data_IF_837148697442
#
_entry.id   IF_837148697442
#
_cell.length_a   1.000
_cell.length_b   1.000
_cell.length_c   1.000
_cell.angle_alpha   90.00
_cell.angle_beta   90.00
_cell.angle_gamma   90.00
#
_symmetry.space_group_name_H-M   'P 1'
#
loop_
_entity.id
_entity.type
_entity.pdbx_description
1 polymer ?
#
# COMPACT_ATOMS: atom_id res chain seq x y z
N UNK A 1 -54.28 -32.97 -28.28
CA UNK A 1 -53.64 -32.18 -29.36
C UNK A 1 -52.15 -32.58 -29.14
N UNK A 2 -51.97 -32.84 -30.39
CA UNK A 2 -50.97 -33.79 -31.27
C UNK A 2 -49.69 -32.90 -31.60
N UNK A 3 -48.80 -32.09 -30.84
CA UNK A 3 -48.25 -30.92 -31.32
C UNK A 3 -46.87 -32.05 -32.20
N UNK A 4 -46.83 -31.47 -33.15
CA UNK A 4 -46.15 -31.61 -34.32
C UNK A 4 -44.78 -31.88 -34.34
N UNK A 5 -43.93 -32.98 -34.77
CA UNK A 5 -42.43 -33.00 -34.28
C UNK A 5 -41.91 -31.89 -34.78
N UNK A 6 -41.93 -30.92 -35.83
CA UNK A 6 -41.40 -29.67 -35.79
C UNK A 6 -41.60 -28.44 -34.92
N UNK A 7 -42.71 -28.17 -34.16
CA UNK A 7 -43.14 -27.64 -33.29
C UNK A 7 -42.20 -28.03 -32.24
N UNK A 8 -41.75 -29.90 -31.89
CA UNK A 8 -41.21 -29.85 -30.68
C UNK A 8 -39.74 -29.88 -31.02
N UNK A 9 -39.23 -29.78 -31.75
CA UNK A 9 -37.78 -29.60 -32.30
C UNK A 9 -37.50 -27.66 -32.14
N UNK A 10 -38.50 -26.83 -32.65
CA UNK A 10 -38.50 -25.32 -32.10
C UNK A 10 -38.30 -24.98 -30.81
N UNK A 11 -39.15 -25.64 -30.20
CA UNK A 11 -39.39 -25.19 -28.63
C UNK A 11 -38.55 -25.48 -27.76
N UNK A 12 -37.20 -26.67 -28.15
CA UNK A 12 -36.11 -26.91 -27.74
C UNK A 12 -35.31 -26.52 -27.96
N UNK A 13 -35.22 -25.72 -29.56
CA UNK A 13 -33.93 -24.83 -29.71
C UNK A 13 -33.91 -23.20 -28.70
N UNK A 14 -34.96 -23.06 -29.17
CA UNK A 14 -35.57 -21.72 -28.25
C UNK A 14 -35.53 -22.12 -26.65
N UNK A 15 -35.40 -22.92 -25.64
CA UNK A 15 -35.14 -22.97 -24.22
C UNK A 15 -33.36 -23.25 -24.46
N UNK A 16 -32.51 -24.40 -25.42
CA UNK A 16 -31.14 -24.62 -25.47
C UNK A 16 -30.32 -22.83 -25.41
N UNK A 17 -30.78 -22.17 -26.51
CA UNK A 17 -30.94 -20.64 -26.44
C UNK A 17 -30.58 -19.83 -25.22
N UNK A 18 -31.88 -19.61 -24.65
CA UNK A 18 -32.11 -19.06 -23.66
C UNK A 18 -31.34 -18.91 -22.37
N UNK A 19 -30.90 -20.77 -21.90
CA UNK A 19 -29.58 -21.11 -21.52
C UNK A 19 -28.57 -20.69 -21.34
N UNK A 20 -28.25 -20.88 -22.58
CA UNK A 20 -26.28 -20.14 -22.95
C UNK A 20 -26.57 -18.85 -22.87
N UNK A 21 -27.39 -17.75 -23.24
CA UNK A 21 -27.21 -16.20 -22.81
C UNK A 21 -27.17 -16.21 -21.30
N UNK A 22 -28.06 -16.59 -20.90
CA UNK A 22 -28.52 -16.60 -19.02
C UNK A 22 -26.63 -17.00 -18.51
N UNK A 23 -26.22 -17.92 -18.68
CA UNK A 23 -25.18 -18.38 -18.11
C UNK A 23 -23.97 -17.65 -18.25
N UNK A 24 -23.81 -16.96 -19.78
CA UNK A 24 -22.83 -16.04 -20.60
C UNK A 24 -22.93 -14.99 -19.30
N UNK A 25 -24.03 -14.54 -19.06
CA UNK A 25 -24.25 -12.72 -18.30
C UNK A 25 -24.02 -12.96 -17.21
N UNK A 26 -24.01 -14.10 -16.44
CA UNK A 26 -24.13 -14.72 -14.69
C UNK A 26 -22.72 -14.67 -14.96
N UNK A 27 -22.00 -15.20 -15.58
CA UNK A 27 -20.53 -15.75 -15.23
C UNK A 27 -19.57 -14.48 -15.16
N UNK A 28 -19.55 -13.28 -16.59
CA UNK A 28 -19.09 -12.10 -16.51
C UNK A 28 -19.64 -11.12 -15.22
N UNK A 29 -20.80 -11.30 -14.95
CA UNK A 29 -21.04 -10.37 -13.26
C UNK A 29 -19.88 -10.91 -12.50
N UNK A 30 -19.94 -12.15 -11.80
CA UNK A 30 -19.12 -12.78 -11.06
C UNK A 30 -17.71 -12.38 -11.19
N UNK A 31 -17.32 -12.49 -12.40
CA UNK A 31 -15.76 -11.88 -12.64
C UNK A 31 -15.92 -10.85 -12.56
N UNK A 32 -16.68 -9.72 -12.73
CA UNK A 32 -16.56 -8.40 -12.42
C UNK A 32 -16.72 -7.93 -11.25
N UNK A 33 -17.24 -8.69 -10.16
CA UNK A 33 -17.60 -8.12 -8.89
C UNK A 33 -16.28 -8.78 -8.08
N UNK A 34 -15.74 -9.80 -9.00
CA UNK A 34 -14.28 -9.93 -7.83
C UNK A 34 -13.34 -9.32 -8.14
N UNK A 35 -13.34 -8.98 -9.65
CA UNK A 35 -12.21 -7.53 -9.71
C UNK A 35 -12.41 -5.85 -9.20
N UNK A 36 -13.64 -6.38 -8.84
CA UNK A 36 -14.05 -4.36 -8.10
C UNK A 36 -13.94 -4.99 -6.37
N UNK A 37 -13.55 -6.08 -6.17
CA UNK A 37 -13.49 -6.30 -4.61
C UNK A 37 -11.99 -6.20 -4.12
N UNK A 38 -11.22 -7.06 -5.15
CA UNK A 38 -9.88 -6.57 -5.39
C UNK A 38 -9.39 -5.37 -5.52
N UNK A 39 -9.77 -4.56 -6.25
CA UNK A 39 -9.16 -3.22 -6.53
C UNK A 39 -9.57 -2.29 -5.51
N UNK A 40 -10.25 -2.40 -4.31
CA UNK A 40 -10.59 -1.81 -3.23
C UNK A 40 -9.42 -1.68 -2.34
N UNK A 41 -8.44 -2.84 -2.21
CA UNK A 41 -7.42 -3.35 -1.06
C UNK A 41 -6.41 -3.31 -1.45
N UNK A 42 -6.15 -2.59 -2.44
CA UNK A 42 -4.37 -1.98 -2.10
C UNK A 42 -4.91 -0.34 -1.59
N UNK A 43 -4.12 -0.55 -0.50
CA UNK A 43 -4.21 0.53 0.19
C UNK A 43 -3.24 1.78 -1.00
N UNK A 44 -3.32 2.63 -1.07
CA UNK A 44 -2.57 3.51 -2.20
C UNK A 44 -1.47 4.55 -1.55
N UNK A 45 -0.30 4.23 -2.11
CA UNK A 45 0.54 4.63 -1.12
C UNK A 45 0.03 6.27 -0.91
N UNK A 46 -0.35 6.86 -1.36
CA UNK A 46 -1.16 8.44 -1.05
C UNK A 46 -1.62 8.26 0.52
N UNK A 47 -2.41 7.16 1.31
CA UNK A 47 -2.92 6.58 2.44
C UNK A 47 -1.73 6.42 3.30
N UNK A 48 -0.46 6.56 3.14
CA UNK A 48 0.93 5.88 4.10
C UNK A 48 1.21 7.65 4.92
N UNK A 49 0.32 8.34 3.89
CA UNK A 49 1.00 9.94 4.49
C UNK A 49 0.28 10.98 5.34
N UNK A 50 -1.09 10.54 5.58
CA UNK A 50 -2.18 11.03 6.22
C UNK A 50 -1.27 11.57 7.94
N UNK A 51 -1.49 13.16 7.78
CA UNK A 51 -1.17 13.38 9.00
C UNK A 51 -2.05 12.64 10.40
N UNK A 52 -2.67 11.81 10.81
CA UNK A 52 -3.71 11.50 11.42
C UNK A 52 -3.87 9.99 11.41
N UNK A 53 -2.97 8.88 10.56
CA UNK A 53 -3.25 7.75 10.82
C UNK A 53 -2.21 7.34 12.10
N UNK A 54 -2.72 6.90 13.23
CA UNK A 54 -2.03 6.04 14.31
C UNK A 54 -1.01 5.40 14.12
N UNK A 55 0.50 5.86 14.39
CA UNK A 55 1.68 5.20 13.65
C UNK A 55 1.12 3.76 14.21
N UNK A 56 1.08 2.96 13.66
CA UNK A 56 0.85 1.51 13.48
C UNK A 56 2.54 0.63 13.97
N UNK A 57 2.37 0.12 15.51
CA UNK A 57 3.47 -0.71 16.44
C UNK A 57 4.47 -1.33 15.01
N UNK A 58 3.69 -2.31 14.25
CA UNK A 58 4.65 -3.19 12.99
C UNK A 58 5.51 -1.99 12.45
N UNK A 59 4.74 -0.75 12.08
CA UNK A 59 5.77 0.38 11.41
C UNK A 59 6.86 0.68 11.61
N UNK A 60 6.67 0.73 12.96
CA UNK A 60 7.68 1.07 14.15
C UNK A 60 9.31 0.33 13.98
N UNK A 61 8.48 -1.13 14.32
CA UNK A 61 9.55 -1.79 14.59
C UNK A 61 10.04 -1.87 13.07
N UNK A 62 9.28 -2.37 12.00
CA UNK A 62 10.20 -2.35 11.10
C UNK A 62 11.07 -1.47 10.65
N UNK A 63 10.74 -0.24 10.69
CA UNK A 63 11.23 0.95 10.49
C UNK A 63 12.74 1.07 10.93
N UNK A 64 12.54 0.75 12.96
CA UNK A 64 13.98 0.51 13.42
C UNK A 64 14.77 -0.55 12.85
N UNK A 65 14.69 -1.83 12.47
CA UNK A 65 15.57 -2.28 12.09
C UNK A 65 15.79 -2.04 10.67
N UNK A 66 15.31 -1.10 9.82
CA UNK A 66 15.77 -0.66 8.54
C UNK A 66 16.44 0.75 8.72
N UNK A 67 16.59 1.48 9.82
CA UNK A 67 17.48 2.72 10.33
C UNK A 67 18.34 1.75 10.85
N UNK A 68 18.36 0.98 12.03
CA UNK A 68 20.16 0.08 11.97
C UNK A 68 20.39 -0.15 11.18
N UNK A 69 19.96 -0.84 10.25
CA UNK A 69 20.81 -1.20 8.83
C UNK A 69 21.10 -0.09 8.19
N UNK A 70 20.78 0.74 7.96
CA UNK A 70 20.90 2.00 6.58
C UNK A 70 21.38 3.84 7.08
N UNK A 71 20.99 3.91 8.60
CA UNK A 71 20.72 5.26 8.97
C UNK A 71 21.78 5.26 9.89
N UNK A 72 21.27 4.73 10.66
CA UNK A 72 22.62 4.50 11.69
C UNK A 72 23.74 4.98 12.40
N UNK A 73 24.80 4.55 11.08
CA UNK A 73 25.67 5.22 10.65
C UNK A 73 26.37 6.48 10.81
N UNK A 74 25.13 7.06 9.98
CA UNK A 74 25.13 8.99 10.22
C UNK A 74 24.65 9.56 11.96
N UNK A 75 23.37 8.47 11.84
CA UNK A 75 22.71 9.16 13.06
C UNK A 75 22.69 8.87 14.07
N UNK A 76 23.78 7.75 14.72
CA UNK A 76 23.87 7.03 15.86
C UNK A 76 22.91 5.92 15.90
N UNK A 77 23.11 4.97 16.57
CA UNK A 77 21.96 3.80 17.03
C UNK A 77 21.15 3.83 17.78
N UNK A 78 20.72 4.99 18.03
CA UNK A 78 20.00 5.68 18.85
C UNK A 78 19.31 7.04 18.75
N UNK A 79 19.74 7.30 17.19
CA UNK A 79 19.14 8.47 16.21
C UNK A 79 19.56 9.56 17.23
N UNK A 80 20.55 10.00 18.31
CA UNK A 80 21.16 10.91 18.85
C UNK A 80 22.03 11.92 18.51
N UNK A 81 22.12 11.77 16.51
CA UNK A 81 23.46 12.09 15.75
C UNK A 81 24.46 11.44 16.04
N UNK A 82 25.46 11.73 14.88
CA UNK A 82 26.61 11.42 15.09
C UNK A 82 27.65 12.06 13.92
N UNK A 83 27.65 12.04 12.56
CA UNK A 83 28.24 12.53 11.63
C UNK A 83 26.84 13.28 11.00
N UNK A 84 25.27 12.89 11.00
CA UNK A 84 24.46 13.47 11.12
C UNK A 84 23.72 14.13 12.28
N UNK A 85 22.39 14.87 12.36
CA UNK A 85 21.89 15.59 13.01
C UNK A 85 21.57 14.34 14.04
N UNK A 86 20.89 14.90 15.31
CA UNK A 86 19.99 14.21 16.07
C UNK A 86 18.49 14.07 14.98
N UNK A 87 17.76 12.84 15.47
CA UNK A 87 16.54 12.97 14.69
C UNK A 87 15.61 13.09 15.78
N UNK A 88 15.82 12.92 17.20
CA UNK A 88 14.55 13.22 18.25
C UNK A 88 13.56 14.33 17.49
N UNK A 89 12.09 14.68 18.34
CA UNK A 89 11.54 16.03 18.20
C UNK A 89 11.76 16.67 17.09
N UNK A 90 11.99 16.46 16.19
CA UNK A 90 11.83 16.99 14.98
C UNK A 90 10.54 17.69 14.09
N UNK A 91 10.86 18.87 14.01
CA UNK A 91 9.33 19.44 13.64
C UNK A 91 9.22 19.80 12.35
N UNK A 92 9.21 18.95 11.59
CA UNK A 92 8.75 18.49 10.01
C UNK A 92 7.51 17.55 9.98
N UNK A 93 7.12 17.56 9.00
CA UNK A 93 6.38 16.75 8.17
C UNK A 93 6.46 15.16 7.85
N UNK A 94 5.91 14.55 8.29
CA UNK A 94 5.54 13.26 7.34
C UNK A 94 6.19 12.80 6.09
N UNK A 95 5.70 13.66 5.62
CA UNK A 95 5.87 13.89 3.59
C UNK A 95 7.44 14.53 3.50
N UNK A 96 7.77 15.19 4.53
CA UNK A 96 9.32 15.89 4.44
C UNK A 96 10.33 14.58 5.16
N UNK A 97 10.54 14.56 5.82
CA UNK A 97 10.67 13.15 6.16
C UNK A 97 11.16 11.92 5.18
N UNK A 98 9.75 11.62 4.69
CA UNK A 98 10.02 10.34 3.54
C UNK A 98 10.84 11.20 2.18
N UNK A 99 10.65 12.40 1.91
CA UNK A 99 11.19 12.86 0.75
C UNK A 99 12.66 12.95 1.04
N UNK A 100 13.19 13.48 2.12
CA UNK A 100 15.13 13.38 2.61
C UNK A 100 15.49 12.13 2.37
N UNK A 101 14.52 11.24 3.11
CA UNK A 101 15.02 9.92 3.10
C UNK A 101 15.09 9.25 1.40
N UNK A 102 14.02 9.82 0.81
CA UNK A 102 14.18 9.17 -0.96
C UNK A 102 15.18 9.93 -1.18
N UNK A 103 15.34 11.21 -1.39
CA UNK A 103 16.29 11.87 -2.22
C UNK A 103 17.44 12.16 -1.89
N UNK A 104 17.63 12.23 -0.50
CA UNK A 104 18.85 13.20 0.45
C UNK A 104 18.51 14.27 0.27
N UNK A 105 19.85 14.94 0.68
CA UNK A 105 20.83 16.16 0.84
C UNK A 105 21.96 16.11 -0.20
N UNK A 106 22.46 16.85 -1.33
CA UNK A 106 23.36 17.36 -1.50
C UNK A 106 24.40 17.43 -0.71
N UNK A 107 25.86 16.31 -0.80
CA UNK A 107 26.68 16.73 -0.23
C UNK A 107 26.22 16.15 1.39
N UNK A 108 25.22 15.84 2.41
CA UNK A 108 25.11 15.69 3.55
C UNK A 108 24.07 14.51 3.23
N UNK A 109 23.74 14.11 2.67
CA UNK A 109 22.83 12.71 2.87
C UNK A 109 22.50 12.14 1.52
N UNK A 110 23.15 10.60 1.54
CA UNK A 110 22.58 9.92 0.34
C UNK A 110 21.19 9.93 0.27
N UNK A 111 20.75 9.25 -0.98
CA UNK A 111 19.47 8.96 -1.48
C UNK A 111 19.61 7.59 -1.36
N UNK A 112 18.19 6.97 -0.38
CA UNK A 112 17.80 6.05 -0.38
C UNK A 112 16.81 5.14 -1.38
N UNK A 113 16.32 5.90 -2.27
CA UNK A 113 15.17 5.43 -3.20
C UNK A 113 15.80 4.25 -3.72
N UNK A 114 16.97 3.86 -4.19
CA UNK A 114 17.37 2.61 -4.60
C UNK A 114 17.45 1.30 -3.75
N UNK A 115 17.69 1.51 -2.56
CA UNK A 115 17.97 0.81 -1.53
C UNK A 115 16.37 0.54 -0.89
N UNK A 116 15.41 0.86 -1.10
CA UNK A 116 14.08 1.35 0.22
C UNK A 116 13.26 2.05 -1.06
N UNK A 117 12.14 0.40 -0.77
CA UNK A 117 10.76 0.46 -1.29
C UNK A 117 9.99 1.76 -0.47
N UNK A 118 9.01 2.39 -0.88
CA UNK A 118 7.62 3.37 -0.70
C UNK A 118 7.16 2.39 0.70
N UNK A 119 7.16 1.46 0.75
CA UNK A 119 6.88 0.81 2.10
C UNK A 119 7.84 0.69 3.04
N UNK A 120 8.62 0.47 3.01
CA UNK A 120 10.25 0.89 3.66
C UNK A 120 10.47 2.13 4.18
N UNK A 121 10.49 3.10 3.06
CA UNK A 121 10.36 4.44 3.34
C UNK A 121 9.42 5.09 4.14
N UNK A 122 8.32 4.69 4.49
CA UNK A 122 6.91 4.61 5.10
C UNK A 122 7.06 3.91 6.44
N UNK A 123 7.89 2.77 6.82
CA UNK A 123 8.23 2.51 7.98
C UNK A 123 9.36 3.43 8.82
N UNK A 124 10.86 3.68 7.92
CA UNK A 124 11.14 4.78 8.51
C UNK A 124 10.90 6.14 8.69
N UNK A 125 10.39 6.51 8.02
CA UNK A 125 9.08 7.75 8.44
C UNK A 125 8.73 7.43 9.61
N UNK A 126 7.74 6.61 10.05
CA UNK A 126 6.88 6.31 11.32
C UNK A 126 8.22 6.02 12.16
N UNK A 127 9.06 5.03 12.52
CA UNK A 127 10.36 4.77 13.37
C UNK A 127 10.76 6.36 13.13
N UNK A 128 11.35 7.36 12.72
CA UNK A 128 11.69 8.74 12.88
C UNK A 128 10.61 9.74 13.83
N UNK A 129 9.35 9.61 13.13
CA UNK A 129 8.36 10.38 13.54
C UNK A 129 7.92 9.35 15.29
N UNK A 130 8.29 8.28 15.60
CA UNK A 130 8.01 7.32 17.15
C UNK A 130 9.48 8.01 17.79
N UNK A 131 10.39 8.79 17.61
CA UNK A 131 11.15 9.23 18.44
C UNK A 131 10.87 10.69 19.14
N UNK A 132 9.62 11.19 18.89
CA UNK A 132 9.67 12.16 19.19
C UNK A 132 8.74 12.37 20.90
N UNK A 133 9.30 13.02 22.03
CA UNK A 133 8.99 13.08 23.13
C UNK A 133 7.36 13.24 23.10
N UNK A 134 7.09 12.36 24.12
CA UNK A 134 5.55 12.84 24.96
C UNK A 134 5.17 13.62 24.45
N UNK A 135 4.44 14.87 24.44
CA UNK A 135 4.13 15.99 24.78
C UNK A 135 3.60 16.11 25.75
N UNK A 136 3.91 16.47 26.78
CA UNK A 136 3.37 16.65 28.55
C UNK A 136 1.95 17.84 28.08
#
# INVERSE_FOLDING_TARGET
>A
MKISLAGQALVVAVVAAGLALTSAFGLGRALRQRAALSSHQQPSVENLFEPSAPTSPLLVARGRELFLDSCAHCHGADATGDEGPDLHDVQVSDRYIANIITHGIPHEMPSFAKKHGAADIASLTAYVRSLESPRG
#
